data_IF_787028083305
#
_entry.id   IF_787028083305
#
_cell.length_a   1.000
_cell.length_b   1.000
_cell.length_c   1.000
_cell.angle_alpha   90.00
_cell.angle_beta   90.00
_cell.angle_gamma   90.00
#
_symmetry.space_group_name_H-M   'P 1'
#
loop_
_entity.id
_entity.type
_entity.pdbx_description
1 polymer ?
#
# COMPACT_ATOMS: atom_id res chain seq x y z
N UNK A 1 12.16 19.38 -19.82
CA UNK A 1 11.90 18.35 -18.46
C UNK A 1 12.75 18.09 -17.44
N UNK A 2 14.40 18.18 -17.54
CA UNK A 2 15.29 18.25 -16.82
C UNK A 2 15.14 18.86 -15.42
N UNK A 3 14.52 20.27 -15.59
CA UNK A 3 14.51 21.32 -14.70
C UNK A 3 13.65 21.13 -13.91
N UNK A 4 12.28 20.44 -14.09
CA UNK A 4 11.13 19.76 -13.26
C UNK A 4 11.53 18.86 -12.37
N UNK A 5 12.10 17.82 -13.27
CA UNK A 5 13.05 16.74 -12.51
C UNK A 5 13.58 16.83 -11.79
N UNK A 6 14.80 17.83 -12.38
CA UNK A 6 15.70 18.15 -11.00
C UNK A 6 15.37 19.22 -9.29
N UNK A 7 14.13 20.09 -9.96
CA UNK A 7 13.61 20.63 -8.87
C UNK A 7 12.34 19.58 -7.98
N UNK A 8 11.53 18.54 -8.48
CA UNK A 8 11.22 17.57 -7.52
C UNK A 8 12.15 16.96 -6.81
N UNK A 9 13.55 16.48 -7.09
CA UNK A 9 14.53 15.98 -6.82
C UNK A 9 15.06 16.59 -5.66
N UNK A 10 15.47 17.81 -5.61
CA UNK A 10 15.39 19.03 -4.47
C UNK A 10 14.32 18.78 -3.70
N UNK A 11 13.24 18.73 -3.58
CA UNK A 11 12.13 18.99 -2.83
C UNK A 11 12.29 18.01 -2.46
N UNK A 12 12.91 16.50 -3.08
CA UNK A 12 12.48 15.28 -2.13
C UNK A 12 13.89 15.55 -1.01
N UNK A 13 14.97 15.31 -1.92
CA UNK A 13 16.20 15.46 -0.91
C UNK A 13 16.23 16.52 0.53
N UNK A 14 15.67 17.23 0.23
CA UNK A 14 15.10 18.38 1.34
C UNK A 14 14.51 18.07 2.45
N UNK A 15 13.52 17.52 1.66
CA UNK A 15 12.67 16.53 3.07
C UNK A 15 13.32 15.51 3.81
N UNK A 16 13.83 14.61 3.32
CA UNK A 16 14.71 13.32 3.56
C UNK A 16 15.45 14.10 4.78
N UNK A 17 16.76 15.43 4.20
CA UNK A 17 17.43 15.95 5.07
C UNK A 17 17.07 16.18 6.51
N UNK A 18 15.35 16.40 6.80
CA UNK A 18 15.05 16.64 7.75
C UNK A 18 14.19 15.67 8.90
N UNK A 19 14.59 14.50 8.41
CA UNK A 19 14.29 13.03 9.48
C UNK A 19 15.79 12.74 10.04
N UNK A 20 15.91 12.44 10.70
CA UNK A 20 16.76 12.36 11.89
C UNK A 20 17.71 11.08 10.98
N UNK A 21 19.24 11.58 10.77
CA UNK A 21 19.64 9.86 10.19
C UNK A 21 19.17 8.52 11.27
N UNK A 22 19.56 7.67 10.93
CA UNK A 22 19.53 6.73 11.90
C UNK A 22 18.43 5.31 10.47
N UNK A 23 18.53 4.30 11.50
CA UNK A 23 17.60 2.91 11.01
C UNK A 23 16.33 3.24 11.26
N UNK A 24 15.56 2.61 10.86
CA UNK A 24 14.32 2.30 11.76
C UNK A 24 13.59 1.01 10.68
N UNK A 25 12.88 0.47 11.62
CA UNK A 25 12.18 -1.09 10.72
C UNK A 25 11.16 -1.34 11.12
N UNK A 26 10.07 -1.78 11.04
CA UNK A 26 8.71 -2.52 10.93
C UNK A 26 8.72 -3.90 10.55
N UNK A 27 8.06 -4.48 11.30
CA UNK A 27 7.40 -5.61 10.63
C UNK A 27 6.21 -6.01 10.42
N UNK A 28 5.21 -6.34 9.44
CA UNK A 28 3.66 -6.48 9.83
C UNK A 28 3.43 -7.60 8.75
N UNK A 29 2.01 -8.20 8.97
CA UNK A 29 1.76 -9.29 8.30
C UNK A 29 0.33 -9.23 7.02
N UNK A 30 0.49 -10.04 6.30
CA UNK A 30 -0.35 -10.56 5.21
C UNK A 30 -0.75 -12.31 5.83
N UNK A 31 -1.81 -12.38 5.25
CA UNK A 31 -2.84 -13.13 5.54
C UNK A 31 -2.37 -14.10 4.38
N UNK A 32 -1.89 -15.67 4.51
CA UNK A 32 -1.34 -16.84 3.21
C UNK A 32 -2.62 -17.52 3.32
N UNK A 33 -1.78 -18.54 4.01
CA UNK A 33 -3.03 -19.97 4.13
C UNK A 33 -3.36 -20.51 5.51
N UNK A 34 -4.58 -19.16 5.35
CA UNK A 34 -5.05 -19.71 6.59
C UNK A 34 -5.49 -20.76 7.65
N UNK A 35 -5.60 -21.78 6.43
CA UNK A 35 -6.04 -23.18 6.81
C UNK A 35 -4.76 -23.85 6.97
N UNK A 36 -3.70 -23.74 6.13
CA UNK A 36 -2.34 -24.61 5.98
C UNK A 36 -2.17 -24.65 7.72
N UNK A 37 -1.58 -26.25 7.72
CA UNK A 37 -0.84 -26.52 9.24
C UNK A 37 0.24 -25.83 9.56
N UNK A 38 0.76 -25.37 8.82
CA UNK A 38 2.24 -24.74 8.66
C UNK A 38 1.60 -23.27 9.48
N UNK A 39 2.35 -22.75 10.39
CA UNK A 39 1.99 -21.27 10.61
C UNK A 39 2.73 -20.38 10.07
N UNK A 40 3.95 -20.72 9.32
CA UNK A 40 5.00 -19.63 8.26
C UNK A 40 3.92 -19.42 7.31
N UNK A 41 2.91 -20.26 6.76
CA UNK A 41 2.27 -20.42 5.45
C UNK A 41 1.09 -19.13 5.75
N UNK A 42 1.15 -19.25 6.88
CA UNK A 42 -0.36 -18.20 7.41
C UNK A 42 -0.23 -16.45 7.45
N UNK A 43 1.15 -16.45 8.38
CA UNK A 43 1.15 -15.21 8.61
C UNK A 43 2.50 -15.20 7.56
N UNK A 44 2.32 -14.25 6.60
CA UNK A 44 3.72 -13.94 5.85
C UNK A 44 3.90 -12.61 5.93
N UNK A 45 5.53 -12.46 6.38
CA UNK A 45 6.00 -11.16 7.11
C UNK A 45 6.24 -10.42 6.19
N UNK A 46 6.03 -8.79 5.80
CA UNK A 46 6.58 -7.76 5.03
C UNK A 46 7.25 -7.00 6.43
N UNK A 47 8.80 -7.28 5.92
CA UNK A 47 9.49 -6.52 6.64
C UNK A 47 9.98 -5.32 5.71
N UNK A 48 10.07 -3.84 6.89
CA UNK A 48 10.71 -2.79 5.67
C UNK A 48 12.02 -2.25 7.18
N UNK A 49 12.74 -2.15 6.45
CA UNK A 49 13.86 -1.38 7.44
C UNK A 49 14.70 0.16 6.41
N UNK A 50 14.28 0.74 7.03
CA UNK A 50 14.31 2.60 6.07
C UNK A 50 15.86 2.97 7.02
N UNK A 51 16.80 3.40 6.15
CA UNK A 51 18.49 3.99 6.60
C UNK A 51 18.45 5.20 5.72
N UNK A 52 17.95 6.43 6.81
CA UNK A 52 18.58 7.77 6.56
C UNK A 52 20.11 8.13 6.86
N UNK A 53 20.68 8.62 5.90
CA UNK A 53 21.96 8.78 5.56
C UNK A 53 21.66 10.62 5.29
N UNK A 54 21.79 11.63 5.62
CA UNK A 54 21.58 13.04 4.99
C UNK A 54 20.38 12.95 4.31
N UNK A 55 20.48 13.20 2.66
CA UNK A 55 19.52 13.52 1.92
C UNK A 55 19.18 12.26 1.31
N UNK A 56 19.72 11.20 1.36
CA UNK A 56 19.53 9.80 0.93
C UNK A 56 18.52 9.01 1.95
N UNK A 57 17.86 8.26 1.45
CA UNK A 57 17.21 6.99 1.96
C UNK A 57 17.25 5.46 1.00
N UNK A 58 17.47 4.59 2.06
CA UNK A 58 17.53 3.54 1.88
C UNK A 58 16.47 2.10 2.44
N UNK A 59 15.61 1.97 1.63
CA UNK A 59 14.45 0.97 1.71
C UNK A 59 14.91 -0.28 1.56
N UNK A 60 15.15 -1.02 2.36
CA UNK A 60 15.24 -2.43 2.28
C UNK A 60 13.90 -3.42 2.58
N UNK A 61 14.31 -4.44 2.18
CA UNK A 61 12.77 -5.42 2.13
C UNK A 61 13.51 -6.94 2.55
N UNK A 62 14.81 -7.16 3.00
CA UNK A 62 15.10 -8.10 3.65
C UNK A 62 14.08 -8.71 4.76
N UNK A 63 14.24 -10.34 4.80
CA UNK A 63 13.02 -10.95 5.82
C UNK A 63 12.06 -11.05 5.44
N UNK A 64 11.53 -9.69 4.57
CA UNK A 64 9.56 -10.45 3.69
C UNK A 64 9.79 -12.01 3.16
N UNK A 65 8.51 -12.30 3.62
CA UNK A 65 8.25 -13.52 2.98
C UNK A 65 8.93 -13.89 1.35
N UNK A 66 9.47 -15.24 1.65
CA UNK A 66 9.14 -16.10 -0.02
C UNK A 66 8.03 -16.09 -1.00
N UNK A 67 8.28 -15.35 -2.00
CA UNK A 67 7.15 -15.87 -3.32
C UNK A 67 6.42 -17.08 -2.67
N UNK A 68 5.07 -16.65 -3.33
CA UNK A 68 3.95 -17.80 -2.78
C UNK A 68 3.26 -18.05 -4.23
N UNK A 69 4.01 -19.37 -4.38
CA UNK A 69 3.60 -20.32 -5.74
C UNK A 69 2.56 -20.44 -6.31
N UNK A 70 0.94 -20.35 -5.23
CA UNK A 70 -0.08 -20.85 -5.89
C UNK A 70 -1.50 -19.88 -5.63
N UNK A 71 -0.95 -18.70 -4.87
CA UNK A 71 -1.61 -17.69 -4.92
C UNK A 71 -1.22 -16.30 -4.81
N UNK A 72 -2.32 -15.93 -5.73
CA UNK A 72 -1.68 -14.30 -6.79
C UNK A 72 -1.45 -13.11 -5.62
N UNK A 73 -0.70 -13.09 -4.18
CA UNK A 73 -0.72 -12.19 -3.71
C UNK A 73 0.78 -11.48 -3.72
N UNK A 74 1.69 -12.13 -4.53
CA UNK A 74 3.04 -11.57 -5.12
C UNK A 74 3.19 -10.40 -5.74
N UNK A 75 3.67 -9.52 -5.24
CA UNK A 75 4.09 -8.31 -5.66
C UNK A 75 5.19 -7.92 -6.38
N UNK A 76 5.34 -7.74 -7.74
CA UNK A 76 6.29 -7.03 -8.89
C UNK A 76 6.82 -6.38 -8.52
N UNK A 77 8.40 -6.32 -8.41
CA UNK A 77 9.18 -5.15 -7.65
C UNK A 77 8.64 -3.84 -8.52
N UNK A 78 8.52 -3.65 -9.32
CA UNK A 78 8.36 -2.45 -10.24
C UNK A 78 6.93 -2.26 -10.59
N UNK A 79 6.27 -1.56 -10.43
CA UNK A 79 4.80 -0.86 -10.84
C UNK A 79 4.17 -1.31 -9.81
N UNK A 80 4.44 -1.61 -8.35
CA UNK A 80 4.04 -2.11 -6.96
C UNK A 80 4.59 -1.81 -5.83
N UNK A 81 5.63 -2.12 -5.87
CA UNK A 81 6.95 -2.46 -4.12
C UNK A 81 7.08 -0.99 -4.53
N UNK A 82 7.97 -0.63 -5.52
CA UNK A 82 8.17 0.21 -5.56
C UNK A 82 7.12 1.88 -5.45
N UNK A 83 6.56 1.91 -6.38
CA UNK A 83 5.25 2.72 -5.92
C UNK A 83 4.67 3.07 -4.73
N UNK A 84 4.22 1.60 -3.79
CA UNK A 84 3.54 1.85 -2.27
C UNK A 84 4.65 2.63 -2.04
N UNK A 85 6.01 2.14 -1.82
CA UNK A 85 6.74 2.93 -0.85
C UNK A 85 7.04 4.18 -1.37
N UNK A 86 7.65 4.41 -2.78
CA UNK A 86 7.69 5.92 -2.95
C UNK A 86 6.35 6.95 -2.89
N UNK A 87 5.25 6.78 -3.11
CA UNK A 87 4.04 7.21 -2.51
C UNK A 87 3.61 7.13 -0.74
N UNK A 88 4.43 6.42 -0.32
CA UNK A 88 3.95 6.28 1.07
C UNK A 88 5.17 7.38 1.32
N UNK A 89 6.26 7.31 1.45
CA UNK A 89 7.26 8.24 1.88
C UNK A 89 7.33 9.93 1.32
N UNK A 90 6.48 10.28 -0.17
CA UNK A 90 5.97 11.33 -0.57
C UNK A 90 4.71 12.00 0.05
N UNK A 91 3.79 10.80 0.56
CA UNK A 91 2.79 11.42 1.20
C UNK A 91 3.05 11.87 2.57
N UNK A 92 4.06 11.37 3.62
CA UNK A 92 4.38 11.65 4.85
C UNK A 92 5.42 13.16 4.84
N UNK A 93 6.47 12.84 3.90
CA UNK A 93 7.19 13.66 3.92
C UNK A 93 7.17 15.08 3.06
N UNK A 94 6.07 14.70 2.19
CA UNK A 94 5.93 15.81 1.34
C UNK A 94 4.31 16.22 1.12
N UNK A 95 3.79 16.47 2.52
CA UNK A 95 1.95 16.32 2.52
C UNK A 95 1.91 17.20 1.32
N UNK A 96 0.69 17.47 0.66
CA UNK A 96 0.28 18.32 -0.40
C UNK A 96 -0.51 19.38 1.12
N UNK A 97 -1.12 19.35 1.79
CA UNK A 97 -1.65 19.96 2.39
C UNK A 97 -0.94 21.15 3.30
N UNK A 98 0.21 20.56 3.10
CA UNK A 98 1.70 21.56 4.09
C UNK A 98 2.43 22.11 2.92
N UNK A 99 2.87 21.57 2.06
CA UNK A 99 3.84 21.77 0.79
C UNK A 99 2.75 22.46 -0.48
N UNK A 100 1.80 22.17 -0.53
CA UNK A 100 1.20 22.96 -1.71
C UNK A 100 1.13 21.61 -2.77
N UNK A 101 1.01 22.16 -4.09
CA UNK A 101 1.55 21.17 -5.10
C UNK A 101 2.77 20.93 -5.62
N UNK A 102 3.24 19.39 -5.28
CA UNK A 102 4.54 18.95 -5.54
C UNK A 102 4.67 18.15 -7.25
N UNK A 103 5.23 18.65 -8.08
CA UNK A 103 5.21 17.78 -9.27
C UNK A 103 5.78 16.33 -9.25
N UNK A 104 4.70 15.56 -9.43
CA UNK A 104 4.87 14.49 -9.05
C UNK A 104 5.40 13.65 -10.54
N UNK A 105 6.75 13.29 -10.45
CA UNK A 105 7.75 12.43 -11.47
C UNK A 105 8.99 11.66 -10.81
N UNK A 106 9.87 11.11 -12.12
CA UNK A 106 10.98 10.52 -11.24
C UNK A 106 11.79 11.27 -10.59
N UNK A 107 12.13 12.40 -10.57
CA UNK A 107 12.76 13.24 -10.21
C UNK A 107 12.77 13.10 -8.47
N UNK A 108 11.36 12.33 -8.25
CA UNK A 108 10.52 12.46 -6.00
C UNK A 108 11.43 10.94 -6.24
N UNK A 109 11.78 9.91 -7.07
CA UNK A 109 12.29 8.53 -6.81
C UNK A 109 13.56 8.45 -6.66
N UNK A 110 14.65 9.84 -7.35
CA UNK A 110 15.82 9.82 -7.22
C UNK A 110 16.70 9.16 -5.91
N UNK A 111 16.40 10.03 -4.80
CA UNK A 111 17.06 9.71 -3.79
C UNK A 111 16.54 8.63 -2.55
N UNK A 112 15.94 7.80 -3.19
CA UNK A 112 14.84 6.89 -2.40
C UNK A 112 15.52 5.22 -3.39
N UNK A 113 16.51 4.49 -2.44
CA UNK A 113 17.21 3.74 -3.14
C UNK A 113 16.28 2.31 -2.52
N UNK A 114 15.75 1.43 -3.29
CA UNK A 114 14.67 0.18 -3.10
C UNK A 114 15.41 -1.20 -3.09
N UNK A 115 15.16 -1.92 -1.96
CA UNK A 115 16.39 -2.73 -2.22
C UNK A 115 15.31 -4.05 -2.03
N UNK A 116 15.01 -5.52 -2.73
CA UNK A 116 14.42 -6.54 -2.21
C UNK A 116 14.86 -7.89 -2.42
N UNK A 117 15.22 -8.71 -1.88
CA UNK A 117 15.71 -10.49 -2.34
C UNK A 117 15.04 -11.06 -3.48
N UNK A 118 15.49 -11.00 -4.49
CA UNK A 118 14.83 -11.91 -5.45
C UNK A 118 14.05 -12.86 -5.50
N UNK A 119 12.97 -13.56 -5.39
CA UNK A 119 12.35 -14.48 -5.32
C UNK A 119 11.26 -14.27 -3.72
N UNK A 120 11.14 -12.99 -3.44
CA UNK A 120 10.26 -12.81 -1.90
C UNK A 120 9.35 -12.18 -2.52
N UNK A 121 8.03 -12.68 -1.79
CA UNK A 121 6.81 -11.70 -1.82
C UNK A 121 6.71 -10.53 -2.26
N UNK A 122 7.81 -9.69 -2.76
CA UNK A 122 8.41 -8.01 -2.59
C UNK A 122 9.07 -7.81 -3.82
N UNK A 123 9.72 -8.99 -4.27
CA UNK A 123 10.36 -9.17 -5.40
C UNK A 123 10.24 -10.58 -6.15
N UNK A 124 8.62 -10.91 -6.80
CA UNK A 124 8.46 -12.44 -7.16
C UNK A 124 9.48 -12.76 -8.62
N UNK A 125 10.02 -14.24 -8.35
CA UNK A 125 10.19 -14.55 -9.82
C UNK A 125 9.22 -15.26 -10.78
N UNK A 126 9.14 -15.48 -12.18
CA UNK A 126 8.28 -16.38 -12.50
C UNK A 126 8.61 -17.78 -12.44
N UNK A 127 7.45 -18.04 -12.54
CA UNK A 127 6.04 -18.23 -12.83
C UNK A 127 4.75 -17.57 -11.21
N UNK A 128 5.39 -17.21 -10.52
CA UNK A 128 4.84 -16.55 -8.77
C UNK A 128 3.97 -15.68 -9.63
N UNK A 129 2.26 -16.21 -9.08
CA UNK A 129 0.91 -15.12 -9.90
C UNK A 129 1.33 -13.70 -8.82
N UNK A 130 0.40 -12.72 -9.46
CA UNK A 130 0.67 -11.55 -9.15
C UNK A 130 -1.12 -10.13 -9.26
N UNK A 131 -1.55 -11.11 -9.55
CA UNK A 131 -2.72 -10.40 -9.47
C UNK A 131 -3.83 -9.44 -9.07
N UNK A 132 -3.55 -10.30 -7.79
CA UNK A 132 -4.48 -10.04 -6.78
C UNK A 132 -3.01 -9.38 -5.33
N UNK A 133 -2.07 -8.50 -5.62
CA UNK A 133 -0.90 -7.83 -4.90
C UNK A 133 -1.24 -6.37 -4.78
N UNK A 134 -2.74 -6.04 -5.08
CA UNK A 134 -3.00 -4.77 -4.28
C UNK A 134 -3.12 -4.75 -2.61
N UNK A 135 -3.75 -5.66 -2.08
CA UNK A 135 -4.05 -5.92 -0.51
C UNK A 135 -2.51 -5.88 0.17
N UNK A 136 -1.44 -6.83 -0.39
CA UNK A 136 -0.42 -6.79 0.46
C UNK A 136 0.60 -5.85 -0.23
N UNK A 137 0.64 -5.11 -1.22
CA UNK A 137 1.01 -3.76 -1.50
C UNK A 137 0.99 -2.97 -0.66
N UNK A 138 -0.31 -2.98 -0.59
CA UNK A 138 -0.89 -1.30 0.91
C UNK A 138 -0.63 -1.82 2.21
N UNK A 139 -0.44 -3.32 2.56
CA UNK A 139 0.33 -3.67 3.57
C UNK A 139 1.98 -3.40 3.71
N UNK A 140 2.63 -3.00 2.56
CA UNK A 140 3.92 -2.77 1.99
C UNK A 140 4.01 -1.37 2.90
N UNK A 141 2.73 -0.86 1.96
CA UNK A 141 2.73 0.76 2.01
C UNK A 141 2.77 1.14 3.30
N UNK A 142 1.76 0.48 4.10
CA UNK A 142 1.26 0.51 5.54
C UNK A 142 2.55 0.09 7.04
N UNK A 143 3.59 -0.67 6.36
CA UNK A 143 4.56 -0.93 6.86
C UNK A 143 6.00 -0.20 7.00
N UNK A 144 6.06 0.29 5.69
CA UNK A 144 6.92 1.71 5.13
C UNK A 144 6.35 2.94 5.92
N UNK A 145 5.07 3.46 6.02
CA UNK A 145 4.92 4.06 7.32
C UNK A 145 4.51 4.14 8.58
N UNK A 146 4.90 2.78 8.90
CA UNK A 146 5.10 2.10 10.08
C UNK A 146 6.80 2.33 10.72
N UNK A 147 7.56 1.67 9.86
CA UNK A 147 8.93 2.29 10.13
C UNK A 147 9.55 3.52 10.14
N UNK A 148 8.59 4.62 9.29
CA UNK A 148 8.59 5.75 9.36
C UNK A 148 8.40 6.63 10.69
N UNK A 149 7.35 5.81 11.56
CA UNK A 149 6.79 6.71 12.79
C UNK A 149 7.78 6.80 13.50
N UNK A 150 8.86 5.45 13.82
CA UNK A 150 9.75 6.01 14.34
C UNK A 150 10.56 7.33 14.46
N UNK A 151 10.70 7.55 13.13
CA UNK A 151 11.24 9.25 13.08
C UNK A 151 10.91 10.49 13.03
N UNK A 152 8.67 10.39 12.14
CA UNK A 152 8.61 11.29 12.10
C UNK A 152 7.26 10.74 12.64
N UNK A 153 6.67 10.76 14.04
CA UNK A 153 5.60 10.08 14.50
C UNK A 153 4.49 11.02 14.40
N UNK A 154 4.98 12.14 13.98
CA UNK A 154 3.47 13.40 14.19
C UNK A 154 3.09 13.80 12.78
N UNK A 155 3.87 13.01 11.29
CA UNK A 155 3.65 12.76 10.12
C UNK A 155 2.78 11.36 9.72
N UNK A 156 2.11 10.54 10.84
CA UNK A 156 2.07 8.90 10.47
C UNK A 156 0.53 8.92 11.11
N UNK A 157 -0.27 8.11 10.22
CA UNK A 157 -1.35 7.61 10.73
C UNK A 157 -0.72 6.12 12.03
N UNK A 158 -1.99 5.68 12.87
CA UNK A 158 -2.01 4.56 13.69
C UNK A 158 -1.92 3.65 12.70
N UNK A 159 -1.50 3.16 11.60
CA UNK A 159 -1.97 2.37 10.61
C UNK A 159 -2.91 2.70 9.78
N UNK A 160 -3.51 1.21 9.01
CA UNK A 160 -4.89 1.46 8.05
C UNK A 160 -5.49 -0.08 7.93
N UNK A 161 -6.51 0.13 7.99
CA UNK A 161 -8.00 -0.76 7.80
C UNK A 161 -7.96 -1.10 5.95
N UNK A 162 -7.03 -1.71 5.68
CA UNK A 162 -6.87 -2.25 4.25
C UNK A 162 -8.09 -2.53 3.76
N UNK A 163 -8.17 -1.83 2.69
CA UNK A 163 -9.23 -2.47 1.83
C UNK A 163 -9.85 -3.77 1.42
N UNK A 164 -11.36 -4.08 1.34
CA UNK A 164 -11.63 -5.73 0.73
C UNK A 164 -12.13 -5.68 -0.49
N UNK A 165 -11.56 -7.01 -1.55
CA UNK A 165 -12.28 -7.11 -2.40
C UNK A 165 -13.11 -8.11 -2.60
N UNK A 166 -13.94 -8.37 -2.94
CA UNK A 166 -15.30 -9.21 -3.40
C UNK A 166 -15.10 -9.66 -4.73
N UNK A 167 -15.15 -10.48 -5.49
CA UNK A 167 -15.35 -10.91 -6.45
C UNK A 167 -17.24 -11.89 -6.42
N UNK A 168 -17.69 -10.92 -7.05
CA UNK A 168 -19.37 -11.77 -7.58
C UNK A 168 -19.43 -12.22 -9.19
N UNK A 169 -19.70 -13.76 -9.22
CA UNK A 169 -19.93 -13.67 -10.78
C UNK A 169 -21.06 -15.19 -11.18
N UNK A 170 -21.88 -14.75 -11.61
CA UNK A 170 -22.55 -16.12 -12.35
C UNK A 170 -23.60 -16.03 -13.70
N UNK A 171 -24.19 -16.73 -13.79
CA UNK A 171 -25.31 -16.74 -15.17
C UNK A 171 -26.50 -15.74 -14.77
N UNK A 172 -26.70 -15.11 -16.22
CA UNK A 172 -27.66 -14.61 -15.64
C UNK A 172 -28.65 -15.19 -17.72
N UNK A 173 -29.35 -16.68 -17.72
CA UNK A 173 -29.85 -16.68 -18.66
C UNK A 173 -28.45 -17.34 -19.12
N UNK A 174 -28.42 -17.40 -20.08
CA UNK A 174 -26.54 -17.96 -20.86
C UNK A 174 -25.82 -16.86 -20.87
N UNK A 175 -26.06 -15.82 -20.61
CA UNK A 175 -25.18 -14.55 -20.17
C UNK A 175 -24.51 -14.90 -19.27
N UNK A 176 -22.55 -14.60 -18.89
CA UNK A 176 -21.66 -15.15 -17.60
C UNK A 176 -21.91 -13.39 -17.84
N UNK A 177 -21.45 -12.95 -16.14
CA UNK A 177 -21.07 -11.88 -15.75
C UNK A 177 -20.27 -12.55 -14.62
N UNK A 178 -18.94 -10.70 -14.34
CA UNK A 178 -18.64 -10.87 -13.01
C UNK A 178 -18.86 -9.51 -12.87
N UNK A 179 -18.80 -9.00 -11.81
CA UNK A 179 -18.33 -8.18 -10.81
C UNK A 179 -17.65 -8.08 -9.70
N UNK A 180 -16.73 -7.19 -9.40
CA UNK A 180 -15.80 -6.84 -8.45
C UNK A 180 -16.08 -5.60 -7.61
N UNK A 181 -16.59 -6.25 -6.22
CA UNK A 181 -16.88 -4.85 -5.30
C UNK A 181 -15.42 -4.73 -4.93
N UNK A 182 -15.09 -3.41 -4.39
CA UNK A 182 -14.37 -2.76 -3.68
C UNK A 182 -14.85 -2.21 -2.25
N UNK A 183 -14.45 -2.45 -1.12
CA UNK A 183 -15.07 -1.97 0.01
C UNK A 183 -13.63 -1.44 0.29
N UNK A 184 -14.40 0.04 0.38
CA UNK A 184 -13.08 1.03 1.63
C UNK A 184 -12.42 0.90 2.59
N UNK A 185 -11.16 1.36 2.96
CA UNK A 185 -10.63 0.80 4.03
C UNK A 185 -11.13 2.33 5.29
N UNK A 186 -9.84 2.48 6.46
CA UNK A 186 -10.00 3.56 6.88
C UNK A 186 -8.68 3.52 7.55
N UNK A 187 -8.33 4.97 7.97
CA UNK A 187 -6.98 5.42 8.53
C UNK A 187 -7.17 5.37 9.50
N UNK A 188 -6.16 4.88 10.78
CA UNK A 188 -5.72 4.77 12.24
C UNK A 188 -5.91 6.79 12.21
N UNK A 189 -5.72 6.54 14.02
CA UNK A 189 -5.75 7.89 14.51
C UNK A 189 -4.32 8.49 13.74
N UNK A 190 -4.01 9.66 14.30
CA UNK A 190 -3.10 10.19 13.70
C UNK A 190 -2.90 11.94 14.86
N UNK A 191 -1.83 11.77 14.99
CA UNK A 191 -1.58 12.77 15.93
C UNK A 191 -2.57 14.43 16.25
N UNK A 192 -3.81 14.30 17.37
CA UNK A 192 -4.41 14.76 18.01
C UNK A 192 -5.89 14.73 16.98
N UNK A 193 -5.72 13.69 16.15
CA UNK A 193 -6.96 13.74 15.25
C UNK A 193 -7.43 12.54 15.02
N UNK A 194 -8.47 11.72 14.61
CA UNK A 194 -9.35 10.70 14.72
C UNK A 194 -9.06 10.15 13.25
N UNK A 195 -9.17 8.51 12.99
CA UNK A 195 -8.56 8.09 11.73
C UNK A 195 -10.15 8.29 10.99
N UNK A 196 -9.72 8.53 10.27
CA UNK A 196 -11.17 8.44 8.32
C UNK A 196 -11.79 6.89 8.36
N UNK A 197 -12.73 7.19 8.50
CA UNK A 197 -13.56 5.56 7.95
C UNK A 197 -14.11 6.03 6.78
N UNK A 198 -14.12 4.67 6.16
CA UNK A 198 -14.76 4.67 4.83
C UNK A 198 -14.20 5.09 3.96
N UNK A 199 -12.94 5.11 3.51
CA UNK A 199 -12.07 5.75 2.67
C UNK A 199 -10.87 5.20 2.56
N UNK A 200 -10.37 5.48 0.94
CA UNK A 200 -9.17 4.85 -0.15
C UNK A 200 -8.02 5.14 0.76
N UNK A 201 -6.85 4.38 1.25
CA UNK A 201 -5.93 4.57 1.84
C UNK A 201 -4.60 4.23 1.36
N UNK A 202 -3.73 5.25 1.76
CA UNK A 202 -2.25 5.13 0.83
C UNK A 202 -2.41 5.17 -0.45
N UNK A 203 -2.26 4.04 -1.28
CA UNK A 203 -2.17 3.99 -3.22
C UNK A 203 -3.72 3.61 -3.55
N UNK A 204 -4.25 3.34 -2.76
CA UNK A 204 -5.50 2.97 -2.86
C UNK A 204 -6.27 4.56 -3.81
N UNK A 205 -6.89 4.50 -5.17
CA UNK A 205 -7.70 5.61 -5.62
C UNK A 205 -8.87 4.90 -6.38
N UNK A 206 -9.53 4.53 -5.95
CA UNK A 206 -11.25 3.72 -5.92
C UNK A 206 -12.02 4.99 -5.70
N UNK A 207 -13.77 4.70 -6.46
CA UNK A 207 -14.20 5.22 -5.54
C UNK A 207 -15.46 4.24 -5.57
N UNK A 208 -16.26 4.39 -4.89
CA UNK A 208 -17.45 3.26 -4.10
C UNK A 208 -18.11 3.35 -5.89
N UNK A 209 -19.07 2.64 -6.25
CA UNK A 209 -19.68 2.03 -6.97
C UNK A 209 -21.04 2.85 -6.56
N UNK A 210 -22.19 3.25 -7.02
CA UNK A 210 -23.05 3.79 -7.42
C UNK A 210 -24.34 2.28 -6.78
N UNK A 211 -24.89 2.34 -5.33
CA UNK A 211 -26.16 1.49 -5.29
C UNK A 211 -27.28 0.99 -6.89
N UNK A 212 -27.23 2.21 -7.34
CA UNK A 212 -28.16 2.33 -8.50
C UNK A 212 -27.81 1.83 -9.73
N UNK A 213 -26.15 1.75 -10.03
CA UNK A 213 -25.78 1.51 -11.18
C UNK A 213 -24.94 0.02 -10.63
N UNK A 214 -25.07 -0.36 -9.71
CA UNK A 214 -24.87 -1.96 -9.71
C UNK A 214 -26.31 -2.99 -9.44
N UNK A 215 -27.21 -2.49 -9.29
CA UNK A 215 -28.53 -3.00 -8.91
C UNK A 215 -29.24 -3.08 -10.60
N UNK A 216 -28.74 -1.97 -11.19
CA UNK A 216 -29.31 -1.65 -12.92
C UNK A 216 -28.89 -2.62 -13.76
N UNK A 217 -27.30 -2.98 -13.65
CA UNK A 217 -26.65 -3.48 -14.45
C UNK A 217 -26.67 -5.00 -14.10
N UNK A 218 -26.40 -5.34 -12.92
CA UNK A 218 -26.21 -6.91 -12.65
C UNK A 218 -27.49 -7.39 -11.29
N UNK A 219 -27.19 -8.88 -11.26
CA UNK A 219 -28.53 -9.74 -10.96
C UNK A 219 -28.42 -9.39 -9.29
N UNK A 220 -27.90 -8.17 -8.95
CA UNK A 220 -27.61 -8.35 -7.72
C UNK A 220 -28.18 -7.54 -6.85
N UNK A 221 -28.99 -7.77 -5.52
CA UNK A 221 -29.74 -6.58 -4.38
C UNK A 221 -28.63 -6.56 -3.50
N UNK A 222 -28.48 -4.68 -3.26
CA UNK A 222 -27.91 -4.24 -2.15
C UNK A 222 -28.65 -3.78 -0.90
N UNK A 223 -28.78 -5.39 0.11
CA UNK A 223 -29.66 -5.40 1.20
C UNK A 223 -29.51 -3.88 2.02
N UNK A 224 -28.40 -3.82 2.07
CA UNK A 224 -26.94 -2.63 3.74
C UNK A 224 -26.34 -2.15 2.99
N UNK A 225 -26.02 -0.64 3.16
CA UNK A 225 -24.80 -0.06 2.80
C UNK A 225 -24.92 1.28 3.90
N UNK A 226 -23.69 0.79 4.79
CA UNK A 226 -24.00 2.11 6.27
C UNK A 226 -22.45 1.80 6.55
N UNK A 227 -22.03 2.78 7.52
CA UNK A 227 -20.52 2.32 8.37
C UNK A 227 -20.86 1.15 9.46
N UNK A 228 -19.65 0.46 9.47
CA UNK A 228 -19.94 -0.13 10.06
C UNK A 228 -19.59 0.00 11.94
N UNK A 229 -20.23 0.07 12.68
CA UNK A 229 -20.14 0.45 14.24
C UNK A 229 -19.26 -0.08 14.92
N UNK A 230 -18.76 0.15 16.02
CA UNK A 230 -17.91 -1.02 17.34
C UNK A 230 -16.86 -1.98 16.27
N UNK A 231 -16.26 -1.43 15.77
CA UNK A 231 -14.56 -2.38 14.75
C UNK A 231 -13.69 -1.80 14.83
#
# INVERSE_FOLDING_TARGET
CDQVMAYAERLMRSAIAQVPDGTYSAKTFIDGFLDSPDANKKDLPIVVTITVDGDEMTVDLDGTADQVPDRPINMPFVGTVDIAIWLTIRSVLLDTAVHGHIPVNDGLCRPIRIVAPEGCLANPVFPAPTIARFCPGNQLADTVMKALSEAVPSQVSAGIGNLRVIAFSGLDGDDYWVHMEICEGSYGGRQGLDGMDAVDTLYANTRNNPIEDIESHLPLRVSRYELREDV
#
